data_IF_181883849794
#
_entry.id   IF_181883849794
#
_cell.length_a   1.000
_cell.length_b   1.000
_cell.length_c   1.000
_cell.angle_alpha   90.00
_cell.angle_beta   90.00
_cell.angle_gamma   90.00
#
_symmetry.space_group_name_H-M   'P 1'
#
loop_
_entity.id
_entity.type
_entity.pdbx_description
1 polymer ?
#
# COMPACT_ATOMS: atom_id res chain seq x y z
N UNK A 1 27.03 -4.43 9.46
CA UNK A 1 27.82 -4.32 8.15
C UNK A 1 26.52 -4.04 6.79
N UNK A 2 25.05 -4.24 7.01
CA UNK A 2 23.87 -4.39 5.90
C UNK A 2 23.73 -2.80 6.07
N UNK A 3 23.50 -2.39 7.30
CA UNK A 3 22.82 -0.91 7.84
C UNK A 3 23.78 0.09 7.17
N UNK A 4 25.05 0.37 7.11
CA UNK A 4 25.80 1.16 6.43
C UNK A 4 25.18 1.63 4.71
N UNK A 5 25.02 0.60 4.03
CA UNK A 5 24.41 0.90 2.84
C UNK A 5 23.43 2.15 2.78
N UNK A 6 23.58 3.34 2.05
CA UNK A 6 22.17 4.54 1.86
C UNK A 6 21.15 3.93 1.42
N UNK A 7 20.63 2.91 0.46
CA UNK A 7 20.16 2.35 0.20
C UNK A 7 19.16 2.13 1.30
N UNK A 8 19.83 1.20 2.09
CA UNK A 8 18.91 0.48 3.55
C UNK A 8 18.93 1.10 4.47
N UNK A 9 20.26 2.77 4.86
CA UNK A 9 19.01 3.30 5.74
C UNK A 9 17.72 4.22 5.16
N UNK A 10 17.95 4.53 3.90
CA UNK A 10 16.44 5.11 3.57
C UNK A 10 15.22 3.57 3.43
N UNK A 11 15.60 2.81 3.09
CA UNK A 11 14.33 1.74 3.40
C UNK A 11 14.04 1.46 4.82
N UNK A 12 14.75 1.56 5.89
CA UNK A 12 14.35 1.20 7.04
C UNK A 12 13.55 2.70 7.64
N UNK A 13 14.07 4.09 7.05
CA UNK A 13 12.91 5.00 7.16
C UNK A 13 11.73 4.99 6.59
N UNK A 14 11.65 4.32 5.94
CA UNK A 14 10.10 4.16 4.73
C UNK A 14 9.28 2.97 4.73
N UNK A 15 9.75 1.99 5.92
CA UNK A 15 9.14 1.00 5.90
C UNK A 15 8.34 1.99 7.16
N UNK A 16 6.92 0.32 7.34
CA UNK A 16 5.97 0.50 7.82
C UNK A 16 5.55 -0.70 8.02
N UNK A 17 5.63 -1.56 8.95
CA UNK A 17 5.42 -2.63 9.26
C UNK A 17 5.80 -3.59 8.31
N UNK A 18 4.86 -4.05 7.12
CA UNK A 18 5.26 -5.25 6.16
C UNK A 18 5.51 -4.58 4.94
N UNK A 19 5.12 -3.10 4.77
CA UNK A 19 4.72 -2.19 3.76
C UNK A 19 6.29 -1.46 3.81
N UNK A 20 7.17 -0.94 2.24
CA UNK A 20 8.02 0.01 1.74
C UNK A 20 7.37 0.80 1.11
N UNK A 21 7.52 2.41 1.59
CA UNK A 21 7.40 3.50 0.45
C UNK A 21 8.39 3.98 0.21
N UNK A 22 8.81 4.10 -1.06
CA UNK A 22 9.61 4.70 -1.70
C UNK A 22 9.55 5.68 -2.74
N UNK A 23 10.19 6.83 -3.04
CA UNK A 23 9.58 7.86 -3.79
C UNK A 23 11.33 7.68 -5.05
N UNK A 24 11.50 7.26 -6.10
CA UNK A 24 12.05 6.91 -6.65
C UNK A 24 12.19 8.07 -8.31
N UNK A 25 13.47 8.45 -8.40
CA UNK A 25 13.81 8.72 -9.97
C UNK A 25 14.17 7.85 -10.31
N UNK A 26 14.96 6.90 -10.48
CA UNK A 26 15.15 5.45 -10.68
C UNK A 26 14.89 3.99 -10.04
N UNK A 27 13.42 4.13 -10.48
CA UNK A 27 12.40 3.01 -9.79
C UNK A 27 13.13 1.56 -10.18
N UNK A 28 13.69 1.29 -11.58
CA UNK A 28 14.19 -0.02 -11.94
C UNK A 28 15.89 -0.20 -11.07
N UNK A 29 16.51 0.58 -10.88
CA UNK A 29 17.29 0.44 -10.16
C UNK A 29 17.32 -0.11 -8.48
N UNK A 30 16.42 1.06 -8.34
CA UNK A 30 15.68 0.59 -6.80
C UNK A 30 15.31 -1.07 -6.61
N UNK A 31 14.43 -1.69 -7.98
CA UNK A 31 13.73 -2.60 -7.92
C UNK A 31 14.92 -4.00 -7.33
N UNK A 32 16.38 -3.78 -8.19
CA UNK A 32 17.25 -4.63 -8.18
C UNK A 32 18.07 -4.52 -7.01
N UNK A 33 18.52 -3.44 -6.67
CA UNK A 33 19.26 -3.24 -5.00
C UNK A 33 18.54 -3.65 -4.16
N UNK A 34 16.86 -3.36 -3.64
CA UNK A 34 16.19 -3.35 -2.87
C UNK A 34 15.72 -5.19 -2.77
N UNK A 35 15.59 -5.63 -3.79
CA UNK A 35 15.54 -7.20 -4.10
C UNK A 35 16.70 -7.90 -3.15
N UNK A 36 18.04 -7.50 -3.85
CA UNK A 36 19.36 -8.10 -3.67
C UNK A 36 19.52 -7.88 -2.12
N UNK A 37 19.27 -6.42 -1.55
CA UNK A 37 19.51 -6.42 -0.14
C UNK A 37 18.43 -6.94 0.64
N UNK A 38 17.32 -7.11 0.67
CA UNK A 38 16.17 -7.73 1.19
C UNK A 38 16.61 -9.45 1.41
N UNK A 39 17.12 -9.99 -0.17
CA UNK A 39 17.60 -11.70 -0.08
C UNK A 39 18.95 -11.86 1.00
N UNK A 40 19.93 -10.64 0.94
CA UNK A 40 21.28 -10.85 1.93
C UNK A 40 20.11 -10.81 3.27
N UNK A 41 19.19 -9.70 3.43
CA UNK A 41 18.56 -10.16 5.28
C UNK A 41 17.93 -11.02 5.18
N UNK A 42 17.78 -12.56 4.16
CA UNK A 42 16.77 -13.36 4.71
C UNK A 42 15.53 -13.43 4.78
N UNK A 43 15.16 -12.04 3.70
CA UNK A 43 14.04 -11.46 3.77
C UNK A 43 13.19 -11.87 1.88
N UNK A 44 11.97 -11.59 1.78
CA UNK A 44 11.50 -11.22 0.35
C UNK A 44 10.69 -10.29 0.17
N UNK A 45 10.75 -9.18 -0.76
CA UNK A 45 9.88 -8.50 -1.44
C UNK A 45 8.77 -9.14 -2.22
N UNK A 46 7.67 -9.22 -1.57
CA UNK A 46 6.80 -10.12 -2.72
C UNK A 46 5.76 -8.95 -3.78
N UNK A 47 5.77 -7.58 -3.58
CA UNK A 47 4.77 -7.20 -4.33
C UNK A 47 5.62 -5.86 -4.70
N UNK A 48 5.85 -5.54 -5.78
CA UNK A 48 6.12 -3.93 -6.21
C UNK A 48 4.85 -3.28 -6.96
N UNK A 49 4.89 -2.24 -6.66
CA UNK A 49 3.27 -1.25 -7.50
C UNK A 49 4.14 0.13 -7.42
N UNK A 50 3.46 0.65 -8.72
CA UNK A 50 3.92 2.04 -8.89
C UNK A 50 3.04 2.87 -9.74
N UNK A 51 2.49 4.15 -9.46
CA UNK A 51 2.00 5.06 -10.18
C UNK A 51 2.50 5.08 -11.68
N UNK A 52 3.71 5.48 -11.82
CA UNK A 52 4.35 5.16 -13.35
C UNK A 52 3.85 3.68 -14.06
N UNK A 53 3.48 3.86 -15.11
CA UNK A 53 2.91 2.91 -16.31
C UNK A 53 4.08 2.81 -16.98
N UNK A 54 5.34 2.79 -17.14
CA UNK A 54 6.65 2.33 -16.95
C UNK A 54 6.45 0.75 -16.43
N UNK A 55 7.34 1.22 -14.96
CA UNK A 55 8.09 0.63 -14.14
C UNK A 55 6.31 -0.17 -13.84
N UNK A 56 5.58 -0.19 -13.81
CA UNK A 56 4.16 -1.04 -13.46
C UNK A 56 4.27 -2.12 -15.10
N UNK A 57 4.33 -1.94 -15.79
CA UNK A 57 4.37 -2.68 -16.69
C UNK A 57 6.17 -3.51 -16.86
N UNK A 58 6.87 -3.02 -15.84
CA UNK A 58 8.34 -3.97 -16.00
C UNK A 58 8.40 -4.52 -14.97
N UNK A 59 7.32 -4.50 -13.63
CA UNK A 59 7.01 -5.19 -12.39
C UNK A 59 6.20 -6.28 -12.51
N UNK A 60 4.96 -5.99 -14.22
CA UNK A 60 4.55 -7.50 -14.40
C UNK A 60 5.35 -8.38 -15.59
N UNK A 61 6.21 -8.00 -15.90
CA UNK A 61 6.68 -8.06 -17.02
C UNK A 61 7.87 -9.28 -15.81
N UNK A 62 8.41 -9.11 -14.87
CA UNK A 62 9.44 -9.43 -13.99
C UNK A 62 9.10 -10.35 -13.10
N UNK A 63 7.56 -10.15 -12.39
CA UNK A 63 7.09 -10.68 -11.42
C UNK A 63 5.77 -11.85 -11.51
N UNK A 64 5.65 -12.05 -13.03
CA UNK A 64 4.62 -12.74 -13.93
C UNK A 64 3.32 -12.25 -12.86
N UNK A 65 2.99 -11.04 -12.57
CA UNK A 65 1.83 -11.66 -11.75
C UNK A 65 0.83 -10.07 -11.88
N UNK A 66 -0.25 -10.58 -12.25
CA UNK A 66 -1.49 -9.13 -12.04
C UNK A 66 -1.18 -8.22 -10.88
N UNK A 67 -0.82 -7.00 -10.95
CA UNK A 67 -0.88 -6.06 -9.99
C UNK A 67 -1.67 -5.43 -9.99
N UNK A 68 -2.77 -5.68 -8.72
CA UNK A 68 -3.94 -5.49 -8.83
C UNK A 68 -3.61 -3.75 -8.70
N UNK A 69 -4.44 -2.78 -9.95
CA UNK A 69 -4.24 -1.52 -9.32
C UNK A 69 -4.81 -0.76 -8.34
N UNK A 70 -5.84 -1.72 -7.35
CA UNK A 70 -6.27 -1.49 -6.27
C UNK A 70 -5.78 -1.46 -5.37
N UNK A 71 -4.30 -1.37 -4.65
CA UNK A 71 -3.88 -1.44 -3.46
C UNK A 71 -4.01 -1.25 -2.38
N UNK A 72 -3.89 -1.66 -1.21
CA UNK A 72 -4.42 -1.52 -0.20
C UNK A 72 -2.71 -0.27 0.57
N UNK A 73 -2.75 0.32 1.05
CA UNK A 73 -1.42 1.20 2.10
C UNK A 73 -2.13 1.92 3.57
N UNK A 74 -1.76 0.67 4.17
CA UNK A 74 -2.19 1.24 5.56
C UNK A 74 -3.46 1.33 5.82
N UNK A 75 -4.25 -0.11 5.07
CA UNK A 75 -6.15 -0.17 5.33
C UNK A 75 -6.17 0.46 4.08
N UNK A 76 -6.23 2.04 3.79
CA UNK A 76 -6.23 3.15 3.11
C UNK A 76 -6.23 2.50 1.49
N UNK A 77 -7.17 2.45 0.51
CA UNK A 77 -7.01 1.95 -0.61
C UNK A 77 -6.40 3.21 -1.77
N UNK A 78 -5.40 2.60 -2.18
CA UNK A 78 -5.03 3.24 -3.14
C UNK A 78 -4.88 3.06 -4.45
N UNK A 79 -6.05 3.69 -5.66
CA UNK A 79 -5.79 3.94 -6.73
C UNK A 79 -4.30 4.05 -8.10
N UNK A 80 -3.73 3.24 -7.76
CA UNK A 80 -2.40 3.29 -8.50
C UNK A 80 -2.17 4.23 -9.60
N UNK A 81 -3.23 3.84 -10.46
CA UNK A 81 -3.20 4.69 -11.85
C UNK A 81 -3.66 5.68 -11.90
N UNK A 82 -4.62 6.08 -11.38
CA UNK A 82 -4.92 7.92 -10.96
C UNK A 82 -4.41 8.76 -9.78
N UNK A 83 -3.31 7.80 -9.28
CA UNK A 83 -2.62 8.01 -8.30
C UNK A 83 -3.82 8.87 -6.78
N UNK A 84 -4.56 8.10 -6.59
CA UNK A 84 -6.10 8.69 -5.59
C UNK A 84 -5.97 7.90 -4.51
N UNK A 85 -5.47 8.39 -3.27
CA UNK A 85 -6.53 7.23 -2.12
C UNK A 85 -7.78 7.84 -1.71
N UNK A 86 -8.16 6.52 -1.82
CA UNK A 86 -9.67 6.55 -1.60
C UNK A 86 -10.12 5.91 0.12
N UNK A 87 -11.17 6.62 0.81
CA UNK A 87 -11.44 6.39 2.32
C UNK A 87 -12.95 6.04 2.03
N UNK A 88 -13.37 5.19 2.84
CA UNK A 88 -14.82 4.57 2.11
C UNK A 88 -15.45 4.99 3.74
N UNK A 89 -16.27 6.48 3.56
CA UNK A 89 -17.11 6.33 4.20
C UNK A 89 -18.35 5.72 4.51
N UNK A 90 -18.79 5.65 6.06
CA UNK A 90 -19.82 4.73 6.28
C UNK A 90 -21.08 5.08 5.51
N UNK A 91 -21.74 3.97 5.04
CA UNK A 91 -23.13 4.52 4.37
C UNK A 91 -24.42 4.64 5.36
N UNK A 92 -25.18 5.51 5.63
CA UNK A 92 -25.86 5.02 6.35
C UNK A 92 -27.23 3.80 5.98
N UNK A 93 -27.87 3.18 6.74
CA UNK A 93 -28.79 2.31 6.50
C UNK A 93 -30.06 3.36 5.86
N UNK A 94 -30.72 2.35 4.86
CA UNK A 94 -31.49 2.79 4.14
C UNK A 94 -33.14 3.74 5.26
N UNK A 95 -33.64 4.55 4.80
CA UNK A 95 -34.59 5.50 5.69
C UNK A 95 -35.81 4.48 5.86
N UNK A 96 -36.24 3.63 5.10
CA UNK A 96 -37.17 2.67 5.80
C UNK A 96 -36.92 1.53 6.62
N UNK A 97 -36.28 1.28 7.27
CA UNK A 97 -35.92 0.27 8.31
C UNK A 97 -35.95 1.01 9.70
N UNK A 98 -36.43 0.15 10.44
CA UNK A 98 -36.58 0.39 12.04
C UNK A 98 -34.87 0.46 12.54
N UNK A 99 -35.12 1.37 13.21
CA UNK A 99 -33.30 1.78 13.10
C UNK A 99 -33.27 1.00 15.07
N UNK A 100 -32.37 0.10 15.19
CA UNK A 100 -31.80 -0.34 16.81
C UNK A 100 -31.04 0.52 17.31
N UNK A 101 -30.63 1.09 18.46
CA UNK A 101 -29.68 1.72 18.72
C UNK A 101 -28.74 1.44 18.99
N UNK A 102 -28.35 -0.57 18.42
CA UNK A 102 -26.64 -0.66 18.11
C UNK A 102 -26.04 -0.20 16.86
N UNK A 103 -27.19 0.23 15.66
CA UNK A 103 -27.08 0.63 14.21
C UNK A 103 -26.74 1.78 14.62
N UNK A 104 -27.05 2.86 15.48
CA UNK A 104 -27.57 3.91 15.56
C UNK A 104 -25.57 4.39 16.00
N UNK A 105 -25.40 3.71 16.86
CA UNK A 105 -23.91 4.02 17.65
C UNK A 105 -22.91 3.24 16.46
N UNK A 106 -22.95 2.00 15.32
CA UNK A 106 -22.01 1.60 14.61
C UNK A 106 -22.31 2.69 13.57
N UNK A 107 -23.29 3.63 13.29
CA UNK A 107 -22.80 4.63 12.02
C UNK A 107 -22.42 5.44 12.84
N UNK A 108 -22.68 6.12 14.02
CA UNK A 108 -21.96 7.33 14.66
C UNK A 108 -20.26 6.94 14.76
N UNK A 109 -20.09 5.55 15.46
CA UNK A 109 -18.82 5.18 15.54
C UNK A 109 -17.91 5.67 14.56
N UNK A 110 -18.28 4.97 12.91
CA UNK A 110 -17.68 4.68 11.76
C UNK A 110 -17.26 6.18 11.13
N UNK A 111 -17.88 7.25 12.07
CA UNK A 111 -17.59 8.15 11.03
C UNK A 111 -16.33 9.04 11.61
N UNK A 112 -15.90 8.46 12.80
CA UNK A 112 -14.84 8.57 13.56
C UNK A 112 -13.23 7.43 13.44
N UNK A 113 -13.61 6.42 13.04
CA UNK A 113 -12.99 5.69 12.60
C UNK A 113 -13.70 4.70 11.71
N UNK A 114 -12.80 4.93 10.13
CA UNK A 114 -13.08 4.60 8.85
C UNK A 114 -12.60 3.71 8.58
N UNK A 115 -11.74 3.25 9.08
CA UNK A 115 -10.75 1.90 8.74
C UNK A 115 -10.78 0.70 9.61
N UNK A 116 -11.75 1.25 10.65
CA UNK A 116 -11.94 -0.22 11.67
C UNK A 116 -11.74 -0.14 12.74
#
# INVERSE_FOLDING_TARGET
MITEAPLAKELIRNTYVDNIFYIFEQGMKFYDESKQLFQQAGMNLRQFVSNSSHLHNFFIEKEGSKINDNNKVLKISWNVKDDQFAIKLPRLPSPDITWMKRQVLKVVASAYDPLG
#
